data_IF_559625518827
#
_entry.id   IF_559625518827
#
_cell.length_a   1.000
_cell.length_b   1.000
_cell.length_c   1.000
_cell.angle_alpha   90.00
_cell.angle_beta   90.00
_cell.angle_gamma   90.00
#
_symmetry.space_group_name_H-M   'P 1'
#
loop_
_entity.id
_entity.type
_entity.pdbx_description
1 polymer ?
#
# COMPACT_ATOMS: atom_id res chain seq x y z
N UNK A 1 11.91 3.31 12.15
CA UNK A 1 11.83 3.41 10.95
C UNK A 1 10.40 3.98 10.16
N UNK A 2 9.32 3.89 10.66
CA UNK A 2 8.11 4.19 9.96
C UNK A 2 8.15 5.89 10.77
N UNK A 3 8.37 5.58 12.07
CA UNK A 3 8.18 7.21 12.59
C UNK A 3 9.39 8.28 12.09
N UNK A 4 10.35 8.01 11.70
CA UNK A 4 11.26 8.44 11.09
C UNK A 4 10.90 8.99 9.55
N UNK A 5 10.41 8.30 9.04
CA UNK A 5 9.76 8.81 7.81
C UNK A 5 8.29 9.76 7.85
N UNK A 6 7.83 9.40 8.64
CA UNK A 6 6.38 10.42 9.27
C UNK A 6 6.94 11.44 9.65
N UNK A 7 8.32 11.51 10.64
CA UNK A 7 8.35 12.88 10.82
C UNK A 7 9.68 14.10 9.49
N UNK A 8 10.28 13.60 8.56
CA UNK A 8 10.51 13.68 7.35
C UNK A 8 9.68 14.08 6.41
N UNK A 9 8.13 13.40 6.33
CA UNK A 9 6.83 13.79 5.17
C UNK A 9 6.78 15.37 6.17
N UNK A 10 6.50 15.15 7.44
CA UNK A 10 5.95 15.94 8.43
C UNK A 10 6.87 17.38 8.43
N UNK A 11 8.02 16.96 8.26
CA UNK A 11 9.08 18.52 7.87
C UNK A 11 9.15 18.81 6.86
N UNK A 12 9.14 18.13 5.93
CA UNK A 12 9.46 18.48 4.59
C UNK A 12 8.24 18.87 3.68
N UNK A 13 6.53 18.55 3.97
CA UNK A 13 5.69 18.94 3.04
C UNK A 13 4.55 19.32 4.24
N UNK A 14 4.28 20.80 5.05
CA UNK A 14 3.90 21.44 5.89
C UNK A 14 2.39 21.63 5.80
N UNK A 15 2.03 21.57 4.19
CA UNK A 15 0.64 21.64 3.93
C UNK A 15 0.08 20.31 3.74
N UNK A 16 1.07 19.05 3.59
CA UNK A 16 0.34 17.85 3.65
C UNK A 16 -0.94 17.54 4.50
N UNK A 17 -1.92 16.72 4.20
CA UNK A 17 -2.84 17.04 5.29
C UNK A 17 -2.82 15.31 5.61
N UNK A 18 -2.47 14.53 5.25
CA UNK A 18 -2.73 13.32 5.71
C UNK A 18 -1.13 11.98 5.13
N UNK A 19 -0.96 10.84 5.75
CA UNK A 19 0.02 10.27 5.20
C UNK A 19 -0.55 8.79 5.09
N UNK A 20 -0.89 8.44 4.06
CA UNK A 20 -1.47 6.91 3.82
C UNK A 20 -0.10 6.15 3.53
N UNK A 21 -0.31 5.13 4.62
CA UNK A 21 0.90 4.24 4.67
C UNK A 21 0.31 2.60 3.82
N UNK A 22 1.21 2.33 3.10
CA UNK A 22 0.38 0.79 2.76
C UNK A 22 2.01 0.03 3.04
N UNK A 23 1.86 -1.35 2.97
CA UNK A 23 2.66 -2.47 2.96
C UNK A 23 3.09 -2.73 2.20
N UNK A 24 4.48 -3.54 1.59
CA UNK A 24 5.06 -4.58 0.78
C UNK A 24 3.44 -5.40 0.19
N UNK A 25 3.60 -6.02 -1.18
CA UNK A 25 2.63 -6.33 -1.80
C UNK A 25 3.25 -7.78 -1.16
N UNK A 26 2.32 -8.84 -2.03
CA UNK A 26 2.70 -10.39 -1.57
C UNK A 26 3.97 -10.59 -2.61
N UNK A 27 4.65 -11.24 -1.88
CA UNK A 27 6.21 -11.98 -2.36
C UNK A 27 6.67 -13.21 -2.38
N UNK A 28 5.31 -13.71 -2.40
CA UNK A 28 5.12 -15.19 -2.91
C UNK A 28 6.12 -15.52 -4.32
N UNK A 29 6.00 -14.71 -5.17
CA UNK A 29 6.63 -14.57 -6.19
C UNK A 29 8.03 -14.75 -6.53
N UNK A 30 8.58 -14.24 -5.72
CA UNK A 30 10.07 -14.01 -5.72
C UNK A 30 10.84 -15.32 -5.21
N UNK A 31 11.92 -15.00 -5.67
CA UNK A 31 13.34 -15.89 -5.11
C UNK A 31 13.92 -15.43 -4.01
N UNK A 32 13.63 -14.21 -3.95
CA UNK A 32 14.32 -13.52 -2.71
C UNK A 32 13.56 -14.11 -1.33
N UNK A 33 14.70 -14.44 -0.36
CA UNK A 33 14.51 -15.82 0.81
C UNK A 33 13.95 -14.33 1.80
N UNK A 34 14.63 -12.85 1.78
CA UNK A 34 14.50 -12.18 2.90
C UNK A 34 13.69 -11.46 2.07
N UNK A 35 12.54 -11.25 1.62
CA UNK A 35 11.03 -10.83 1.42
C UNK A 35 10.13 -11.95 1.06
N UNK A 36 10.20 -13.05 1.05
CA UNK A 36 9.41 -13.92 0.91
C UNK A 36 8.43 -14.26 2.10
N UNK A 37 7.00 -14.95 1.97
CA UNK A 37 5.95 -15.08 2.94
C UNK A 37 6.31 -15.96 3.67
N UNK A 38 6.03 -15.83 5.26
CA UNK A 38 5.10 -14.90 5.49
C UNK A 38 5.80 -13.57 6.38
N UNK A 39 7.25 -12.92 5.80
CA UNK A 39 7.33 -12.38 6.15
C UNK A 39 6.76 -11.11 5.47
N UNK A 40 6.45 -10.99 4.01
CA UNK A 40 5.79 -9.59 3.32
C UNK A 40 4.36 -10.00 3.88
N UNK A 41 3.74 -10.72 4.56
CA UNK A 41 2.07 -10.76 5.08
C UNK A 41 2.37 -10.04 6.64
N UNK A 42 3.62 -10.47 6.96
CA UNK A 42 3.74 -9.64 8.76
C UNK A 42 4.11 -8.41 9.10
N UNK A 43 4.66 -8.21 7.31
CA UNK A 43 5.10 -6.32 7.70
C UNK A 43 3.33 -5.75 7.43
N UNK A 44 2.68 -6.17 6.75
CA UNK A 44 1.17 -5.45 6.40
C UNK A 44 0.45 -5.53 8.16
N UNK A 45 0.38 -6.45 8.94
CA UNK A 45 0.10 -6.65 10.01
C UNK A 45 1.01 -6.13 11.24
N UNK A 46 2.36 -5.67 10.97
CA UNK A 46 3.50 -4.62 11.76
C UNK A 46 2.99 -3.34 11.54
N UNK A 47 2.48 -3.18 10.26
CA UNK A 47 2.27 -1.51 10.03
C UNK A 47 0.66 -1.45 10.31
N UNK A 48 -0.37 -2.02 10.64
CA UNK A 48 -1.44 -1.80 10.58
C UNK A 48 -1.22 -1.60 12.78
N UNK A 49 -0.55 -2.21 13.32
CA UNK A 49 -0.38 -2.41 14.70
C UNK A 49 0.58 -1.34 14.85
N UNK A 50 1.59 -0.55 14.01
CA UNK A 50 2.21 0.43 14.03
C UNK A 50 0.97 1.60 14.34
N UNK A 51 -0.03 1.73 13.38
CA UNK A 51 -0.78 2.51 12.84
C UNK A 51 -1.53 2.59 14.29
N UNK A 52 -2.51 1.79 14.42
CA UNK A 52 -3.17 1.35 15.91
C UNK A 52 -2.63 2.10 17.29
N UNK A 53 -1.16 2.07 17.43
CA UNK A 53 -0.19 2.84 18.39
C UNK A 53 0.04 4.04 18.11
N UNK A 54 0.28 4.57 16.72
CA UNK A 54 0.55 6.08 17.15
C UNK A 54 -0.79 6.73 16.81
N UNK A 55 -1.55 6.41 18.04
CA UNK A 55 -2.47 7.19 18.25
C UNK A 55 -2.50 8.29 18.75
N UNK A 56 -2.86 9.73 18.19
CA UNK A 56 -2.24 11.16 18.42
C UNK A 56 -2.04 11.94 17.26
N UNK A 57 -1.89 12.11 16.26
CA UNK A 57 -1.44 13.05 15.45
C UNK A 57 -2.88 13.61 14.65
N UNK A 58 -2.97 14.34 15.26
CA UNK A 58 -4.39 15.10 14.54
C UNK A 58 -3.85 16.27 13.80
N UNK A 59 -3.16 16.49 13.43
CA UNK A 59 -2.44 17.49 12.48
C UNK A 59 -2.08 17.01 10.83
N UNK A 60 -1.64 15.83 11.07
CA UNK A 60 -1.27 15.32 9.72
C UNK A 60 -1.44 13.36 10.17
N UNK A 61 -2.35 13.10 10.09
CA UNK A 61 -3.07 11.71 10.19
C UNK A 61 -2.18 10.99 9.55
N UNK A 62 -1.57 9.43 10.47
CA UNK A 62 -1.76 8.39 9.55
C UNK A 62 -2.54 7.24 9.01
N UNK A 63 -2.98 7.11 8.47
CA UNK A 63 -4.02 6.26 7.56
C UNK A 63 -3.49 5.28 6.88
N UNK A 64 -4.37 4.10 7.01
CA UNK A 64 -4.35 2.86 5.99
C UNK A 64 -4.63 2.99 4.39
N UNK A 65 -3.28 2.62 3.80
CA UNK A 65 -3.55 2.98 2.21
C UNK A 65 -4.66 2.13 1.60
N UNK A 66 -3.93 1.38 0.44
CA UNK A 66 -4.88 0.74 -0.62
C UNK A 66 -4.73 -0.75 0.16
N UNK A 67 -3.70 -1.04 0.37
CA UNK A 67 -3.48 -2.57 1.04
C UNK A 67 -2.95 -3.04 -0.69
N UNK A 68 -1.69 -3.04 -0.57
CA UNK A 68 -1.31 -3.76 -2.02
C UNK A 68 -1.13 -5.48 -1.86
N UNK A 69 -1.12 -6.14 -0.99
CA UNK A 69 -1.15 -7.41 -0.90
C UNK A 69 -2.07 -8.39 -1.58
N UNK A 70 -2.00 -9.23 -2.59
CA UNK A 70 -2.79 -10.55 -3.14
C UNK A 70 -1.88 -11.40 -3.77
N UNK A 71 -3.00 -12.52 -3.29
CA UNK A 71 -1.73 -13.69 -3.33
C UNK A 71 -2.91 -14.57 -4.67
N UNK A 72 -2.28 -13.90 -5.53
CA UNK A 72 -2.53 -14.94 -6.87
C UNK A 72 -4.22 -14.64 -7.50
N UNK A 73 -4.65 -15.82 -7.90
CA UNK A 73 -5.99 -15.76 -8.49
C UNK A 73 -7.08 -15.96 -7.47
N UNK A 74 -7.04 -15.71 -6.59
CA UNK A 74 -7.93 -15.59 -5.66
C UNK A 74 -8.05 -13.94 -5.47
N UNK A 75 -9.26 -13.21 -5.86
CA UNK A 75 -9.43 -11.76 -5.23
C UNK A 75 -9.67 -11.71 -3.96
N UNK A 76 -9.12 -11.22 -3.49
CA UNK A 76 -9.36 -10.03 -1.86
C UNK A 76 -11.04 -9.96 -1.78
N UNK A 77 -11.65 -10.40 -0.84
CA UNK A 77 -13.06 -10.13 -0.71
C UNK A 77 -13.56 -8.85 -0.25
N UNK A 78 -12.70 -7.75 -0.31
CA UNK A 78 -13.05 -6.47 0.21
C UNK A 78 -13.61 -5.71 -1.10
N UNK A 79 -12.59 -5.84 -1.90
CA UNK A 79 -12.64 -4.95 -2.93
C UNK A 79 -12.55 -5.99 -4.43
N UNK A 80 -11.82 -6.58 -4.68
CA UNK A 80 -12.09 -7.75 -5.36
C UNK A 80 -10.73 -7.74 -6.27
N UNK A 81 -9.53 -7.08 -5.02
CA UNK A 81 -8.06 -7.04 -6.17
C UNK A 81 -7.28 -8.37 -6.09
N UNK A 82 -6.74 -8.95 -7.59
CA UNK A 82 -5.89 -9.75 -7.34
C UNK A 82 -4.46 -9.32 -8.27
N UNK A 83 -3.92 -9.80 -8.12
CA UNK A 83 -2.63 -9.75 -8.92
C UNK A 83 -1.63 -11.17 -8.92
N UNK A 84 -1.23 -11.89 -10.07
CA UNK A 84 -0.77 -12.71 -10.57
C UNK A 84 0.31 -12.79 -10.89
N UNK A 85 1.25 -13.60 -10.90
CA UNK A 85 2.65 -14.01 -11.91
C UNK A 85 2.91 -15.07 -12.86
N UNK A 86 2.92 -14.73 -13.91
CA UNK A 86 3.88 -13.54 -14.35
C UNK A 86 3.02 -12.45 -15.42
N UNK A 87 1.37 -11.78 -15.08
CA UNK A 87 0.95 -11.50 -16.17
C UNK A 87 0.92 -10.00 -14.98
N UNK A 88 0.66 -9.81 -13.79
CA UNK A 88 0.76 -8.67 -13.01
C UNK A 88 2.09 -8.16 -12.68
N UNK A 89 2.93 -9.33 -12.63
CA UNK A 89 4.45 -9.15 -12.03
C UNK A 89 5.44 -9.25 -12.99
N UNK A 90 6.93 -8.27 -12.75
CA UNK A 90 7.69 -8.82 -13.92
C UNK A 90 8.62 -9.72 -13.20
N UNK A 91 9.80 -10.41 -14.06
CA UNK A 91 10.50 -11.68 -14.51
C UNK A 91 11.22 -11.92 -12.36
N UNK A 92 11.60 -10.58 -11.46
CA UNK A 92 11.80 -11.29 -10.30
C UNK A 92 10.19 -11.04 -9.38
N UNK A 93 9.53 -11.36 -9.55
CA UNK A 93 8.26 -11.77 -9.01
C UNK A 93 7.96 -10.81 -7.77
N UNK A 94 8.34 -9.46 -7.83
CA UNK A 94 8.34 -8.34 -7.06
C UNK A 94 7.56 -7.21 -7.54
N UNK A 95 8.04 -6.68 -8.49
CA UNK A 95 7.37 -5.36 -8.94
C UNK A 95 6.37 -5.56 -10.23
N UNK A 96 5.84 -4.46 -10.31
CA UNK A 96 4.75 -4.88 -11.64
C UNK A 96 4.73 -4.63 -12.55
N UNK A 97 4.78 -5.36 -13.50
CA UNK A 97 4.63 -5.63 -14.89
C UNK A 97 3.85 -4.31 -15.24
N UNK A 98 4.72 -3.76 -16.90
CA UNK A 98 4.53 -2.60 -17.51
C UNK A 98 3.55 -3.27 -18.69
N UNK A 99 2.28 -2.59 -18.90
CA UNK A 99 1.39 -1.65 -18.24
C UNK A 99 0.77 -2.49 -17.63
N UNK A 100 0.43 -3.94 -17.73
CA UNK A 100 -0.99 -4.47 -16.45
C UNK A 100 -0.64 -4.32 -15.19
N UNK A 101 0.83 -4.93 -14.71
CA UNK A 101 0.31 -4.48 -13.21
C UNK A 101 0.72 -3.35 -12.50
N UNK A 102 1.41 -2.51 -13.28
CA UNK A 102 1.60 -1.17 -12.85
C UNK A 102 0.15 -0.19 -13.25
N UNK A 103 -1.11 -0.15 -14.09
CA UNK A 103 -2.05 0.05 -13.60
C UNK A 103 -3.30 -0.42 -13.20
N UNK A 104 -3.13 -1.89 -13.33
CA UNK A 104 -4.08 -2.23 -11.71
C UNK A 104 -3.90 -1.69 -10.51
N UNK A 105 -2.48 -1.87 -10.35
CA UNK A 105 -1.74 -1.12 -9.00
C UNK A 105 -2.24 0.48 -9.14
N UNK A 106 -2.40 1.30 -9.88
CA UNK A 106 -2.62 2.39 -10.11
C UNK A 106 -4.78 2.76 -9.99
N UNK A 107 -5.17 1.89 -9.96
CA UNK A 107 -6.54 1.72 -10.31
C UNK A 107 -6.79 1.36 -8.66
N UNK A 108 -5.96 0.01 -7.85
CA UNK A 108 -6.34 0.28 -6.67
C UNK A 108 -6.02 1.14 -5.32
N UNK A 109 -4.97 2.11 -6.22
CA UNK A 109 -4.57 3.08 -5.26
C UNK A 109 -5.18 4.14 -5.73
N UNK A 110 -6.03 4.69 -6.72
CA UNK A 110 -7.01 6.02 -6.85
C UNK A 110 -8.21 5.02 -6.70
N UNK A 111 -8.40 4.08 -6.14
CA UNK A 111 -10.02 3.99 -5.48
C UNK A 111 -10.15 4.08 -4.10
N UNK A 112 -8.67 3.76 -3.87
CA UNK A 112 -8.91 4.71 -2.28
C UNK A 112 -8.75 5.79 -2.06
N UNK A 113 -8.23 6.33 -3.17
CA UNK A 113 -8.16 7.65 -2.33
C UNK A 113 -9.27 8.78 -3.01
N UNK A 114 -10.53 7.27 -4.27
CA UNK A 114 -11.39 8.45 -4.05
C UNK A 114 -12.96 8.36 -3.44
N UNK A 115 -12.47 7.03 -2.24
CA UNK A 115 -12.88 6.67 -1.46
C UNK A 115 -13.03 7.04 -0.51
N UNK A 116 -12.22 7.75 -0.18
CA UNK A 116 -12.03 8.28 1.38
C UNK A 116 -12.43 10.19 0.73
N UNK A 117 -13.22 10.07 2.24
CA UNK A 117 -13.84 11.94 2.11
C UNK A 117 -12.30 12.95 2.15
N UNK A 118 -11.55 12.49 2.82
CA UNK A 118 -10.28 13.56 2.99
C UNK A 118 -9.44 13.66 1.23
N UNK A 119 -9.71 12.62 0.83
CA UNK A 119 -8.92 12.72 -0.40
C UNK A 119 -9.83 13.27 -1.59
N UNK A 120 -11.21 12.93 -1.83
CA UNK A 120 -11.73 12.52 -2.54
C UNK A 120 -11.59 13.58 -3.40
N UNK A 121 -11.63 14.98 -2.46
CA UNK A 121 -12.17 16.49 -3.24
C UNK A 121 -11.12 16.55 -3.67
N UNK A 122 -9.66 15.79 -4.20
CA UNK A 122 -8.48 16.52 -5.52
C UNK A 122 -8.93 15.29 -6.60
N UNK A 123 -10.09 15.17 -6.78
CA UNK A 123 -10.60 14.12 -7.86
C UNK A 123 -11.57 14.40 -8.17
N UNK A 124 -12.41 15.55 -7.71
CA UNK A 124 -13.59 16.02 -8.15
C UNK A 124 -13.35 16.84 -9.44
N UNK A 125 -14.00 17.05 -10.57
CA UNK A 125 -13.96 17.96 -11.17
C UNK A 125 -13.98 19.48 -11.24
#
# INVERSE_FOLDING_TARGET
MWSSVYDICRDRFPNAKQFLADSINYMGYSDKAELNEPGAYEQGVALRDWIAAERGFDEFPIMWGAYMWADGETERADDGFNAVCPLDYMADGIHPSNPLGAEGLAELLKDRMTELSETAVWFAP
#
